data_IF_607430129699
#
_entry.id   IF_607430129699
#
_cell.length_a   1.000
_cell.length_b   1.000
_cell.length_c   1.000
_cell.angle_alpha   90.00
_cell.angle_beta   90.00
_cell.angle_gamma   90.00
#
_symmetry.space_group_name_H-M   'P 1'
#
loop_
_entity.id
_entity.type
_entity.pdbx_description
1 polymer ?
#
# COMPACT_ATOMS: atom_id res chain seq x y z
N UNK A 1 31.31 -3.24 18.35
CA UNK A 1 30.75 -2.70 17.14
C UNK A 1 31.41 -2.09 16.23
N UNK A 2 31.71 -2.46 15.09
CA UNK A 2 32.92 -1.65 14.09
C UNK A 2 32.22 -0.96 13.48
N UNK A 3 32.15 0.52 14.19
CA UNK A 3 31.60 1.61 13.68
C UNK A 3 32.12 2.31 12.75
N UNK A 4 33.22 1.82 11.58
CA UNK A 4 33.96 1.83 10.71
C UNK A 4 33.19 1.40 9.36
N UNK A 5 33.10 -0.03 9.87
CA UNK A 5 32.41 -1.38 9.04
C UNK A 5 30.55 -0.53 8.42
N UNK A 6 30.35 -0.12 9.80
CA UNK A 6 28.39 0.52 9.59
C UNK A 6 28.70 1.68 9.10
N UNK A 7 29.30 2.55 9.41
CA UNK A 7 29.49 3.74 8.16
C UNK A 7 29.69 3.68 6.89
N UNK A 8 30.43 3.10 6.42
CA UNK A 8 30.78 2.42 4.88
C UNK A 8 29.90 1.75 4.48
N UNK A 9 28.88 0.61 4.85
CA UNK A 9 28.02 0.41 4.09
C UNK A 9 27.08 1.41 4.39
N UNK A 10 26.75 2.22 5.41
CA UNK A 10 26.20 3.76 4.88
C UNK A 10 25.67 4.21 4.00
N UNK A 11 26.96 4.49 3.74
CA UNK A 11 27.69 5.72 2.79
C UNK A 11 27.52 4.64 1.30
N UNK A 12 27.64 3.51 1.28
CA UNK A 12 27.77 2.68 -0.22
C UNK A 12 26.10 2.75 -0.25
N UNK A 13 25.15 2.56 0.65
CA UNK A 13 23.91 2.07 0.32
C UNK A 13 22.80 3.59 0.14
N UNK A 14 23.76 4.61 0.53
CA UNK A 14 22.94 6.19 0.32
C UNK A 14 23.52 6.89 -1.21
N UNK A 15 24.62 6.27 -1.39
CA UNK A 15 24.92 6.65 -2.75
C UNK A 15 25.63 5.65 -3.57
N UNK A 16 24.79 4.47 -3.08
CA UNK A 16 24.68 2.99 -4.71
C UNK A 16 23.72 3.64 -5.61
N UNK A 17 23.77 1.89 -6.04
CA UNK A 17 22.33 2.36 -6.92
C UNK A 17 21.31 2.07 -6.26
N UNK A 18 21.43 1.43 -5.25
CA UNK A 18 19.79 1.14 -4.32
C UNK A 18 19.27 2.35 -3.94
N UNK A 19 19.86 3.72 -4.17
CA UNK A 19 19.20 4.66 -3.45
C UNK A 19 19.36 5.44 -5.00
N UNK A 20 19.89 5.28 -5.89
CA UNK A 20 19.04 5.54 -7.66
C UNK A 20 17.69 5.33 -7.79
N UNK A 21 17.51 3.91 -7.44
CA UNK A 21 16.31 3.04 -7.45
C UNK A 21 15.26 4.36 -6.34
N UNK A 22 15.28 4.06 -5.29
CA UNK A 22 13.97 4.70 -4.34
C UNK A 22 13.97 6.17 -4.90
N UNK A 23 15.10 7.39 -5.40
CA UNK A 23 14.69 8.11 -5.71
C UNK A 23 13.88 8.21 -7.32
N UNK A 24 14.18 7.29 -7.76
CA UNK A 24 13.40 7.00 -9.37
C UNK A 24 12.00 6.75 -8.68
N UNK A 25 11.92 6.28 -8.08
CA UNK A 25 10.47 5.49 -7.28
C UNK A 25 9.70 6.41 -6.90
N UNK A 26 10.70 7.37 -5.77
CA UNK A 26 9.95 8.66 -5.20
C UNK A 26 10.00 9.65 -6.31
N UNK A 27 10.47 9.72 -7.22
CA UNK A 27 10.12 10.42 -8.19
C UNK A 27 8.93 10.33 -9.33
N UNK A 28 8.61 9.30 -9.12
CA UNK A 28 7.44 8.69 -9.78
C UNK A 28 6.21 8.88 -9.31
N UNK A 29 6.12 8.24 -7.81
CA UNK A 29 5.68 8.57 -6.94
C UNK A 29 4.89 10.55 -7.03
N UNK A 30 5.83 11.37 -6.69
CA UNK A 30 5.77 12.72 -7.17
C UNK A 30 5.39 12.79 -8.07
N UNK A 31 5.45 12.10 -9.72
CA UNK A 31 4.95 12.74 -10.80
C UNK A 31 3.60 12.15 -10.62
N UNK A 32 3.06 11.11 -10.35
CA UNK A 32 1.67 10.59 -10.23
C UNK A 32 0.54 11.62 -9.08
N UNK A 33 1.35 11.70 -7.86
CA UNK A 33 0.32 12.40 -7.25
C UNK A 33 0.73 14.08 -7.39
N UNK A 34 1.62 14.61 -7.58
CA UNK A 34 2.07 16.18 -7.50
C UNK A 34 2.01 16.57 -8.74
N UNK A 35 2.16 16.27 -10.05
CA UNK A 35 1.71 16.77 -11.03
C UNK A 35 0.62 16.41 -12.36
N UNK A 36 0.33 15.01 -11.87
CA UNK A 36 -1.05 14.74 -12.54
C UNK A 36 -2.04 14.68 -11.78
N UNK A 37 -2.23 14.64 -10.47
CA UNK A 37 -2.91 14.33 -9.77
C UNK A 37 -3.62 13.01 -9.70
N UNK A 38 -3.45 12.17 -10.02
CA UNK A 38 -3.73 11.27 -10.34
C UNK A 38 -3.66 10.28 -9.18
N UNK A 39 -4.30 10.66 -7.74
CA UNK A 39 -4.62 9.68 -6.88
C UNK A 39 -5.21 8.17 -7.46
N UNK A 40 -3.93 7.01 -7.03
CA UNK A 40 -4.50 5.45 -7.21
C UNK A 40 -6.04 5.18 -6.36
N UNK A 41 -6.18 5.93 -6.82
CA UNK A 41 -7.78 5.15 -6.17
C UNK A 41 -8.43 3.83 -6.21
N UNK A 42 -7.92 3.42 -7.46
CA UNK A 42 -8.14 2.06 -7.41
C UNK A 42 -8.24 0.85 -6.57
N UNK A 43 -7.04 0.64 -5.97
CA UNK A 43 -7.13 -0.19 -4.98
C UNK A 43 -7.66 -0.06 -3.23
N UNK A 44 -7.49 1.87 -3.39
CA UNK A 44 -8.04 1.83 -2.11
C UNK A 44 -9.81 1.49 -1.87
N UNK A 45 -10.21 2.35 -3.00
CA UNK A 45 -12.20 1.72 -3.75
C UNK A 45 -12.43 0.05 -3.09
N UNK A 46 -11.15 -0.45 -3.95
CA UNK A 46 -11.73 -1.90 -3.75
C UNK A 46 -11.70 -2.29 -2.28
N UNK A 47 -10.75 -1.60 -1.80
CA UNK A 47 -10.26 -2.16 -0.28
C UNK A 47 -11.80 -1.53 0.80
N UNK A 48 -12.11 -0.64 0.52
CA UNK A 48 -13.45 0.11 1.11
C UNK A 48 -14.71 -0.65 0.19
N UNK A 49 -15.17 -0.80 -0.77
CA UNK A 49 -15.69 -1.88 -1.11
C UNK A 49 -16.10 -2.92 -0.41
N UNK A 50 -14.95 -3.96 -0.37
CA UNK A 50 -14.61 -4.84 0.40
C UNK A 50 -15.13 -4.70 1.97
N UNK A 51 -14.51 -3.92 2.87
CA UNK A 51 -14.74 -3.46 4.06
C UNK A 51 -16.43 -3.09 4.46
N UNK A 52 -16.85 -2.47 3.70
CA UNK A 52 -18.34 -2.10 3.56
C UNK A 52 -19.11 -3.43 3.13
N UNK A 53 -18.87 -4.04 2.61
CA UNK A 53 -19.82 -5.23 1.82
C UNK A 53 -19.43 -6.10 3.57
N UNK A 54 -18.71 -6.22 3.86
CA UNK A 54 -18.30 -7.19 5.03
C UNK A 54 -19.12 -6.49 6.37
N UNK A 55 -19.48 -5.17 6.59
CA UNK A 55 -19.86 -4.35 7.36
C UNK A 55 -21.33 -4.63 7.66
N UNK A 56 -22.09 -4.26 5.72
CA UNK A 56 -23.31 -4.89 5.74
C UNK A 56 -24.34 -6.05 6.14
N UNK A 57 -23.60 -7.36 5.34
CA UNK A 57 -23.85 -8.36 5.62
C UNK A 57 -23.69 -9.11 7.27
N UNK A 58 -22.63 -8.26 8.28
CA UNK A 58 -22.93 -8.41 9.64
C UNK A 58 -23.81 -7.21 10.01
N UNK A 59 -23.90 -6.02 9.80
CA UNK A 59 -25.05 -5.74 10.75
C UNK A 59 -26.27 -5.51 10.37
N UNK A 60 -26.59 -5.55 8.73
CA UNK A 60 -28.30 -5.64 8.01
C UNK A 60 -28.54 -7.12 8.02
N UNK A 61 -27.62 -7.90 7.88
CA UNK A 61 -28.38 -9.62 7.56
C UNK A 61 -27.90 -10.72 8.91
N UNK A 62 -27.50 -10.17 10.21
CA UNK A 62 -27.17 -10.24 11.19
C UNK A 62 -26.12 -11.69 11.10
N UNK A 63 -25.52 -12.01 9.86
CA UNK A 63 -24.72 -12.92 9.52
C UNK A 63 -23.47 -13.01 10.28
N UNK A 64 -22.82 -14.35 10.36
CA UNK A 64 -22.10 -14.39 11.35
C UNK A 64 -20.27 -13.75 10.50
N UNK A 65 -19.13 -13.10 11.02
CA UNK A 65 -18.22 -12.30 10.69
C UNK A 65 -17.54 -13.48 9.44
N UNK A 66 -17.66 -14.84 9.69
CA UNK A 66 -16.78 -15.96 8.91
C UNK A 66 -17.30 -15.96 7.97
N UNK A 67 -19.15 -15.62 7.39
CA UNK A 67 -19.64 -16.16 6.33
C UNK A 67 -19.40 -14.33 5.50
N UNK A 68 -19.37 -13.54 6.45
CA UNK A 68 -19.17 -12.40 5.85
C UNK A 68 -18.12 -11.70 4.54
N UNK A 69 -16.70 -13.01 5.13
CA UNK A 69 -15.84 -12.49 4.92
C UNK A 69 -15.66 -13.18 3.19
N UNK A 70 -15.76 -14.03 2.98
CA UNK A 70 -15.83 -13.94 1.21
C UNK A 70 -16.28 -13.89 0.48
N UNK A 71 -18.29 -12.79 0.84
CA UNK A 71 -18.91 -12.22 0.37
C UNK A 71 -17.75 -10.57 0.22
N UNK A 72 -17.29 -10.34 1.34
CA UNK A 72 -16.14 -8.73 0.96
C UNK A 72 -15.87 -9.20 -0.01
N UNK A 73 -14.81 -10.53 -0.43
CA UNK A 73 -13.65 -10.84 -1.20
C UNK A 73 -14.52 -10.67 -2.50
N UNK A 74 -15.63 -11.30 -2.87
CA UNK A 74 -16.42 -11.36 -4.04
C UNK A 74 -16.65 -9.97 -4.50
N UNK A 75 -17.05 -9.06 -3.39
CA UNK A 75 -17.11 -7.81 -3.71
C UNK A 75 -16.53 -6.37 -3.93
N UNK A 76 -14.97 -7.00 -3.58
CA UNK A 76 -13.94 -6.14 -4.07
C UNK A 76 -13.02 -6.79 -5.03
N UNK A 77 -13.60 -7.82 -5.81
CA UNK A 77 -13.02 -7.93 -7.04
C UNK A 77 -13.46 -7.32 -8.38
#
# INVERSE_FOLDING_TARGET
MDFSFVLGQSITQALGVTAIIYCLAAMGLNLQFGYTGLLNFGQVAFAAIGAYSIGVVVISFGASLWAAIPIGFLASV
#
